data_IF_880677192992
#
_entry.id   IF_880677192992
#
_cell.length_a   1.000
_cell.length_b   1.000
_cell.length_c   1.000
_cell.angle_alpha   90.00
_cell.angle_beta   90.00
_cell.angle_gamma   90.00
#
_symmetry.space_group_name_H-M   'P 1'
#
loop_
_entity.id
_entity.type
_entity.pdbx_description
1 polymer ?
#
# COMPACT_ATOMS: atom_id res chain seq x y z
N UNK A 1 6.08 -3.75 -24.42
CA UNK A 1 7.24 -4.35 -25.13
C UNK A 1 6.64 -5.89 -25.77
N UNK A 2 7.77 -6.59 -27.31
CA UNK A 2 7.28 -7.30 -27.42
C UNK A 2 8.16 -8.30 -27.13
N UNK A 3 8.25 -9.65 -27.73
CA UNK A 3 9.13 -10.63 -26.84
C UNK A 3 10.45 -10.07 -27.08
N UNK A 4 11.04 -11.06 -26.40
CA UNK A 4 13.20 -10.86 -26.67
C UNK A 4 13.53 -10.94 -27.94
N UNK A 5 14.64 -10.28 -27.92
CA UNK A 5 14.89 -10.72 -29.72
C UNK A 5 15.91 -11.54 -30.04
N UNK A 6 16.04 -12.21 -30.82
CA UNK A 6 16.82 -13.46 -30.78
C UNK A 6 16.50 -14.94 -30.27
N UNK A 7 15.36 -14.88 -30.23
CA UNK A 7 14.32 -16.21 -29.12
C UNK A 7 15.43 -16.86 -27.84
N UNK A 8 14.88 -17.66 -27.33
CA UNK A 8 15.54 -18.71 -26.24
C UNK A 8 16.83 -18.73 -26.21
N UNK A 9 17.40 -18.89 -27.24
CA UNK A 9 19.27 -18.96 -27.48
C UNK A 9 19.63 -17.72 -27.16
N UNK A 10 19.03 -15.93 -27.05
CA UNK A 10 19.65 -15.35 -26.95
C UNK A 10 18.99 -14.84 -25.37
N UNK A 11 18.28 -15.38 -24.48
CA UNK A 11 17.70 -14.87 -23.83
C UNK A 11 18.75 -14.50 -22.17
N UNK A 12 19.06 -13.47 -21.58
CA UNK A 12 20.07 -13.25 -20.67
C UNK A 12 19.53 -14.51 -19.28
N UNK A 13 20.71 -15.28 -18.67
CA UNK A 13 20.81 -15.79 -17.57
C UNK A 13 20.82 -15.16 -16.49
N UNK A 14 19.24 -14.56 -15.99
CA UNK A 14 19.13 -14.07 -15.23
C UNK A 14 17.60 -14.44 -14.46
N UNK A 15 18.18 -14.66 -13.22
CA UNK A 15 16.45 -15.87 -12.43
C UNK A 15 15.46 -14.95 -12.14
N UNK A 16 15.46 -13.49 -12.51
CA UNK A 16 14.36 -12.53 -12.00
C UNK A 16 13.65 -12.53 -13.38
N UNK A 17 14.14 -12.75 -14.36
CA UNK A 17 12.97 -12.92 -15.90
C UNK A 17 12.18 -13.81 -15.82
N UNK A 18 11.21 -13.67 -16.49
CA UNK A 18 10.07 -14.49 -16.57
C UNK A 18 10.16 -15.17 -18.44
N UNK A 19 10.14 -16.46 -18.64
CA UNK A 19 10.64 -17.09 -19.96
C UNK A 19 9.31 -16.90 -20.59
N UNK A 20 7.93 -16.81 -20.11
CA UNK A 20 6.78 -17.07 -20.91
C UNK A 20 6.72 -15.05 -21.49
N UNK A 21 7.39 -14.17 -20.34
CA UNK A 21 7.06 -12.65 -21.07
C UNK A 21 8.35 -12.48 -22.00
N UNK A 22 9.55 -13.03 -22.13
CA UNK A 22 10.63 -13.09 -22.89
C UNK A 22 10.06 -13.76 -24.16
N UNK A 23 8.83 -14.80 -24.34
CA UNK A 23 8.64 -15.63 -24.95
C UNK A 23 7.60 -14.57 -26.05
N UNK A 24 6.52 -13.69 -25.11
CA UNK A 24 5.52 -13.54 -25.98
C UNK A 24 5.48 -11.71 -25.59
N UNK A 25 5.89 -11.04 -25.07
CA UNK A 25 6.27 -10.10 -25.09
C UNK A 25 5.52 -9.64 -23.14
N UNK A 26 6.05 -8.24 -22.63
CA UNK A 26 5.44 -7.40 -21.86
C UNK A 26 4.52 -6.62 -21.94
N UNK A 27 3.20 -6.60 -21.97
CA UNK A 27 2.45 -5.62 -21.95
C UNK A 27 2.12 -5.29 -20.29
N UNK A 28 2.88 -5.20 -19.69
CA UNK A 28 2.44 -5.11 -18.41
C UNK A 28 2.99 -3.35 -17.93
N UNK A 29 2.21 -2.39 -17.23
CA UNK A 29 2.27 -1.84 -17.15
C UNK A 29 3.35 -1.24 -16.01
N UNK A 30 4.57 -1.29 -16.35
CA UNK A 30 5.98 -0.80 -15.47
C UNK A 30 6.43 -0.25 -15.98
N UNK A 31 7.54 -0.09 -14.81
CA UNK A 31 9.13 1.06 -15.46
C UNK A 31 9.52 -0.22 -16.38
N UNK A 32 10.43 0.47 -17.31
CA UNK A 32 11.26 -0.23 -18.14
C UNK A 32 12.25 -1.59 -17.19
N UNK A 33 12.89 -0.90 -16.27
CA UNK A 33 13.80 -1.52 -15.35
C UNK A 33 13.00 -3.12 -14.97
N UNK A 34 11.81 -3.48 -14.69
CA UNK A 34 11.18 -4.19 -14.14
C UNK A 34 10.56 -5.25 -15.56
N UNK A 35 10.66 -4.55 -16.82
CA UNK A 35 10.56 -5.62 -18.41
C UNK A 35 11.05 -6.80 -18.21
N UNK A 36 10.09 -7.61 -18.49
CA UNK A 36 10.27 -9.25 -18.20
C UNK A 36 10.85 -9.80 -17.21
N UNK A 37 10.80 -8.76 -16.04
CA UNK A 37 10.46 -9.55 -14.57
C UNK A 37 9.31 -10.62 -14.31
N UNK A 38 9.72 -11.16 -13.47
CA UNK A 38 8.63 -12.34 -12.78
C UNK A 38 8.01 -11.39 -11.37
N UNK A 39 6.76 -11.61 -11.66
CA UNK A 39 6.28 -10.46 -10.40
C UNK A 39 7.12 -10.57 -8.76
N UNK A 40 7.26 -11.53 -8.82
CA UNK A 40 8.16 -12.07 -7.14
C UNK A 40 9.28 -11.49 -7.35
N UNK A 41 9.99 -11.10 -7.84
CA UNK A 41 11.48 -10.42 -7.79
C UNK A 41 11.29 -8.81 -8.04
N UNK A 42 9.96 -8.35 -8.77
CA UNK A 42 9.47 -6.96 -8.54
C UNK A 42 9.23 -6.99 -7.29
N UNK A 43 8.47 -7.67 -6.54
CA UNK A 43 7.91 -7.30 -5.25
C UNK A 43 9.27 -7.42 -4.32
N UNK A 44 10.25 -8.55 -4.24
CA UNK A 44 11.43 -8.01 -3.53
C UNK A 44 12.55 -7.56 -3.83
N UNK A 45 12.41 -6.69 -4.54
CA UNK A 45 12.91 -5.35 -5.39
C UNK A 45 12.44 -4.29 -4.50
N UNK A 46 11.07 -3.70 -4.32
CA UNK A 46 10.36 -3.16 -4.13
C UNK A 46 10.47 -3.33 -2.49
N UNK A 47 10.60 -4.30 -1.88
CA UNK A 47 10.75 -4.67 -0.53
C UNK A 47 12.12 -3.89 -0.07
N UNK A 48 13.26 -4.32 -0.38
CA UNK A 48 14.22 -4.00 -0.09
C UNK A 48 14.56 -2.03 -0.37
N UNK A 49 13.68 -1.48 -0.67
CA UNK A 49 13.22 0.20 -0.89
C UNK A 49 12.09 0.66 -0.04
N UNK A 50 11.75 -0.37 0.50
CA UNK A 50 10.05 0.00 1.05
C UNK A 50 10.62 1.27 2.37
N UNK A 51 9.64 1.87 2.90
CA UNK A 51 10.23 2.99 3.69
C UNK A 51 9.27 2.61 4.92
N UNK A 52 9.98 2.31 6.35
CA UNK A 52 9.25 2.00 7.66
C UNK A 52 7.77 2.56 7.84
N UNK A 53 7.30 3.50 7.28
CA UNK A 53 6.04 4.03 7.82
C UNK A 53 4.60 2.90 6.86
N UNK A 54 3.84 2.88 7.20
CA UNK A 54 2.25 2.18 6.92
C UNK A 54 1.36 3.07 6.85
N UNK A 55 0.25 2.36 5.93
CA UNK A 55 -1.11 3.11 5.36
C UNK A 55 -2.35 2.35 5.74
N UNK A 56 -2.92 2.83 6.64
CA UNK A 56 -4.41 2.35 6.99
C UNK A 56 -5.45 3.22 6.38
N UNK A 57 -6.32 2.24 6.41
CA UNK A 57 -8.10 2.63 5.77
C UNK A 57 -9.10 2.15 5.95
N UNK A 58 -10.35 2.95 6.98
CA UNK A 58 -11.15 2.10 7.16
C UNK A 58 -12.38 1.99 5.81
N UNK A 59 -13.01 0.99 5.98
CA UNK A 59 -13.57 0.06 4.88
C UNK A 59 -15.46 -0.13 5.52
N UNK A 60 -15.97 0.41 5.54
CA UNK A 60 -17.31 0.28 6.34
C UNK A 60 -18.13 0.36 5.59
N UNK A 61 -18.44 1.17 4.58
CA UNK A 61 -19.23 1.90 3.12
C UNK A 61 -19.17 1.75 1.93
N UNK A 62 -17.90 0.36 1.52
CA UNK A 62 -17.21 0.44 -0.23
C UNK A 62 -16.85 1.53 -0.51
N UNK A 63 -15.89 2.49 0.28
CA UNK A 63 -15.21 3.71 0.19
C UNK A 63 -14.34 2.83 -2.04
N UNK A 64 -14.75 3.95 -2.59
CA UNK A 64 -14.06 3.85 -3.79
C UNK A 64 -12.60 4.01 -4.13
N UNK A 65 -12.37 5.07 -3.48
CA UNK A 65 -10.59 5.82 -2.73
C UNK A 65 -9.55 4.89 -2.56
N UNK A 66 -10.42 3.31 -1.94
CA UNK A 66 -8.87 2.47 -0.95
C UNK A 66 -8.43 2.33 -2.46
N UNK A 67 -8.85 1.82 -3.36
CA UNK A 67 -7.96 1.82 -4.57
C UNK A 67 -6.48 2.84 -5.29
N UNK A 68 -7.42 4.17 -4.68
CA UNK A 68 -6.73 5.19 -5.14
C UNK A 68 -5.44 5.14 -4.10
N UNK A 69 -5.63 4.96 -2.85
CA UNK A 69 -4.63 4.94 -1.51
C UNK A 69 -3.58 3.85 -1.32
N UNK A 70 -4.18 2.86 -1.70
CA UNK A 70 -2.94 1.53 -2.48
C UNK A 70 -2.10 1.87 -3.37
N UNK A 71 -2.55 2.43 -4.11
CA UNK A 71 -1.91 2.80 -5.58
C UNK A 71 -0.72 3.91 -5.24
N UNK A 72 -1.32 4.77 -4.21
CA UNK A 72 -0.28 6.14 -3.56
C UNK A 72 0.74 5.35 -2.64
N UNK A 73 0.08 4.19 -1.92
CA UNK A 73 1.55 3.70 -1.53
C UNK A 73 2.14 3.12 -1.58
N UNK A 74 1.96 2.28 -2.84
CA UNK A 74 2.55 1.69 -3.55
C UNK A 74 3.68 2.46 -4.10
N UNK A 75 3.31 4.15 -4.92
CA UNK A 75 3.82 5.13 -5.29
C UNK A 75 5.28 5.64 -3.98
N UNK A 76 4.93 5.74 -3.55
CA UNK A 76 5.20 6.43 -2.12
C UNK A 76 5.95 5.08 -1.56
N UNK A 77 6.67 4.00 -1.79
CA UNK A 77 7.03 2.69 -1.12
C UNK A 77 6.33 2.82 0.34
N UNK A 78 5.53 2.48 0.74
CA UNK A 78 4.76 2.07 2.05
C UNK A 78 5.00 1.07 2.51
N UNK A 79 5.54 0.18 3.82
CA UNK A 79 5.74 -0.81 3.95
C UNK A 79 4.62 -1.87 3.80
N UNK A 80 3.35 -1.11 4.02
CA UNK A 80 2.09 -1.95 3.87
C UNK A 80 1.06 -1.85 4.12
N UNK A 81 -0.22 -1.86 3.54
CA UNK A 81 -1.81 -1.33 3.64
C UNK A 81 -2.43 -1.90 4.10
N UNK A 82 -3.44 -1.43 5.04
CA UNK A 82 -3.83 -1.91 6.17
C UNK A 82 -5.51 -1.49 5.66
N UNK A 83 -6.39 -2.42 5.51
CA UNK A 83 -7.76 -2.31 5.18
C UNK A 83 -8.67 -2.69 6.62
N UNK A 84 -9.32 -1.78 7.40
CA UNK A 84 -10.10 -2.08 8.58
C UNK A 84 -11.24 -2.25 8.36
N UNK A 85 -11.91 -2.92 8.64
CA UNK A 85 -13.54 -3.78 8.37
C UNK A 85 -13.70 -4.40 7.25
N UNK A 86 -14.41 -3.95 6.36
CA UNK A 86 -14.81 -4.78 5.04
C UNK A 86 -13.77 -5.55 4.48
N UNK A 87 -13.48 -6.71 4.15
CA UNK A 87 -12.55 -7.18 3.58
C UNK A 87 -12.50 -7.30 1.86
N UNK A 88 -13.90 -6.79 1.23
CA UNK A 88 -13.98 -6.28 -0.13
C UNK A 88 -13.76 -4.88 -0.07
N UNK A 89 -12.85 -4.51 -1.61
CA UNK A 89 -12.75 -3.37 -1.87
C UNK A 89 -12.63 -2.82 -3.25
N UNK A 90 -12.44 -1.66 -4.12
CA UNK A 90 -13.16 -1.22 -5.09
C UNK A 90 -11.47 -1.47 -5.76
N UNK A 91 -10.80 -2.69 -6.34
CA UNK A 91 -9.51 -2.66 -6.72
C UNK A 91 -9.01 -1.61 -8.23
N UNK A 92 -10.12 -1.48 -8.94
CA UNK A 92 -9.93 -0.56 -10.41
C UNK A 92 -9.26 0.76 -10.01
N UNK A 93 -9.36 1.39 -8.41
CA UNK A 93 -8.32 2.96 -8.60
C UNK A 93 -7.28 1.96 -8.27
N UNK A 94 -6.66 0.99 -8.14
CA UNK A 94 -5.51 0.66 -7.52
C UNK A 94 -4.22 0.68 -9.35
N UNK A 95 -5.27 0.83 -9.92
CA UNK A 95 -4.83 0.24 -11.44
C UNK A 95 -3.51 -1.04 -11.51
N UNK A 96 -3.65 -2.08 -10.83
CA UNK A 96 -2.83 -3.14 -10.74
C UNK A 96 -1.64 -3.22 -9.91
N UNK A 97 -1.66 -1.86 -9.12
CA UNK A 97 -0.57 -1.65 -8.32
C UNK A 97 -0.50 -2.49 -6.31
N UNK A 98 -1.61 -3.05 -6.75
CA UNK A 98 -1.96 -3.97 -5.34
C UNK A 98 -1.90 -5.27 -5.88
N UNK A 99 -0.88 -5.42 -6.61
CA UNK A 99 -0.30 -6.82 -6.97
C UNK A 99 1.39 -7.38 -6.52
N UNK A 100 1.56 -5.11 -6.20
CA UNK A 100 2.97 -5.50 -6.24
C UNK A 100 2.70 -4.52 -4.24
N UNK A 101 2.22 -3.75 -3.89
CA UNK A 101 1.97 -3.81 -2.30
C UNK A 101 1.35 -4.73 -1.43
N UNK A 102 2.19 -4.54 -0.17
CA UNK A 102 1.68 -5.47 0.92
C UNK A 102 0.90 -4.81 1.38
N UNK A 103 -0.95 -5.71 1.12
CA UNK A 103 -2.50 -5.44 1.82
C UNK A 103 -2.52 -6.41 2.49
N UNK A 104 -3.16 -5.68 4.23
CA UNK A 104 -3.38 -6.51 4.89
C UNK A 104 -5.01 -6.52 5.28
N UNK A 105 -5.60 -7.21 5.73
CA UNK A 105 -6.95 -7.08 6.37
C UNK A 105 -6.96 -7.63 8.13
N UNK A 106 -8.21 -6.16 8.69
CA UNK A 106 -7.92 -6.40 9.80
C UNK A 106 -9.46 -6.62 10.01
N UNK A 107 -10.49 -6.98 10.61
CA UNK A 107 -11.91 -7.00 10.46
C UNK A 107 -12.61 -5.93 11.69
N UNK A 108 -11.98 -5.41 12.24
CA UNK A 108 -12.41 -4.18 13.39
C UNK A 108 -10.72 -3.62 13.68
N UNK A 109 -11.27 -2.32 14.04
CA UNK A 109 -10.42 -1.72 14.75
C UNK A 109 -9.67 -2.16 15.82
N UNK A 110 -10.11 -2.78 16.93
CA UNK A 110 -9.98 -3.53 17.81
C UNK A 110 -8.59 -4.61 17.46
N UNK A 111 -9.15 -5.77 16.25
CA UNK A 111 -7.46 -6.46 15.60
C UNK A 111 -7.04 -5.65 15.05
N UNK A 112 -7.01 -4.04 14.50
CA UNK A 112 -6.17 -3.59 14.06
C UNK A 112 -4.95 -3.42 14.62
N UNK A 113 -5.45 -1.92 15.90
CA UNK A 113 -4.75 -1.96 17.17
C UNK A 113 -3.89 -2.98 17.90
N UNK A 114 -4.62 -4.07 18.33
CA UNK A 114 -3.92 -5.42 18.58
C UNK A 114 -2.51 -5.21 17.53
N UNK A 115 -2.59 -5.55 16.41
CA UNK A 115 -1.30 -5.98 15.35
C UNK A 115 -0.78 -4.58 15.71
N UNK A 116 -1.36 -3.47 15.86
CA UNK A 116 0.09 -2.48 16.03
C UNK A 116 0.67 -2.14 17.04
N UNK A 117 -0.01 -2.30 18.24
CA UNK A 117 0.85 -2.37 19.01
C UNK A 117 1.73 -3.89 19.36
N UNK A 118 1.32 -5.02 18.81
CA UNK A 118 2.59 -5.86 18.66
C UNK A 118 3.59 -5.63 17.80
N UNK A 119 3.61 -4.81 16.80
CA UNK A 119 4.28 -4.28 15.66
C UNK A 119 5.40 -3.24 16.65
N UNK A 120 4.76 -2.49 17.59
CA UNK A 120 5.14 -1.74 18.04
C UNK A 120 4.90 -0.33 17.13
N UNK A 121 4.00 0.14 16.30
CA UNK A 121 3.85 0.80 15.12
C UNK A 121 2.49 1.98 16.52
N UNK A 122 3.12 3.05 16.18
CA UNK A 122 2.18 4.15 16.73
C UNK A 122 1.33 4.20 15.62
N UNK A 123 -0.38 4.29 15.88
CA UNK A 123 -1.33 4.60 14.97
C UNK A 123 -1.30 6.34 15.07
N UNK A 124 -1.41 7.01 13.84
CA UNK A 124 -1.51 8.62 14.01
C UNK A 124 -3.11 8.70 12.55
N UNK A 125 -3.81 9.36 13.31
CA UNK A 125 -4.78 9.38 12.80
C UNK A 125 -4.89 10.80 11.81
N UNK A 126 -5.52 10.63 10.64
CA UNK A 126 -4.88 11.96 9.62
C UNK A 126 -7.29 12.25 9.45
N UNK A 127 -7.67 13.29 10.05
CA UNK A 127 -8.42 14.12 10.03
C UNK A 127 -8.53 15.14 10.73
N UNK A 128 -9.96 15.54 10.33
CA UNK A 128 -10.17 17.23 10.34
C UNK A 128 -11.01 17.08 11.50
N UNK A 129 -10.68 16.82 12.97
CA UNK A 129 -11.29 16.78 14.15
C UNK A 129 -10.99 17.96 15.14
N UNK A 130 -11.58 18.82 16.24
CA UNK A 130 -11.06 19.55 16.94
C UNK A 130 -9.92 19.11 17.81
N UNK A 131 -8.42 19.90 17.85
CA UNK A 131 -7.29 19.33 18.58
C UNK A 131 -6.74 19.14 17.65
N UNK A 132 -6.93 18.79 16.19
CA UNK A 132 -5.79 18.01 15.33
C UNK A 132 -4.60 18.71 15.19
N UNK A 133 -3.59 18.35 15.04
CA UNK A 133 -2.07 18.90 15.29
C UNK A 133 -2.16 19.22 12.97
N UNK A 134 -1.86 20.56 12.69
CA UNK A 134 -1.80 20.67 11.31
C UNK A 134 -0.30 19.84 11.23
N UNK A 135 -0.31 19.30 9.68
CA UNK A 135 0.80 18.46 9.12
C UNK A 135 2.04 18.95 9.24
N UNK A 136 1.67 20.54 8.95
CA UNK A 136 2.81 21.27 9.05
C UNK A 136 3.41 21.73 10.16
N UNK A 137 2.83 21.09 11.17
CA UNK A 137 3.79 21.20 12.63
C UNK A 137 3.87 20.03 13.10
N UNK A 138 3.55 19.01 12.50
CA UNK A 138 2.88 17.81 13.25
C UNK A 138 4.53 16.97 13.31
N UNK A 139 5.24 15.96 14.32
CA UNK A 139 6.16 15.46 14.54
C UNK A 139 5.92 13.97 14.45
N UNK A 140 6.16 13.58 12.82
CA UNK A 140 5.67 12.21 12.70
C UNK A 140 7.08 11.31 12.97
N UNK A 141 6.58 9.71 13.67
CA UNK A 141 7.56 9.09 13.92
C UNK A 141 7.66 8.41 12.31
N UNK A 142 8.99 8.07 12.18
CA UNK A 142 9.68 7.42 11.01
C UNK A 142 8.73 6.54 10.63
N UNK A 143 8.66 5.62 11.70
CA UNK A 143 7.51 4.37 11.94
C UNK A 143 6.61 4.71 12.21
N UNK A 144 5.24 4.36 12.03
CA UNK A 144 3.96 4.96 11.84
C UNK A 144 3.13 4.21 11.38
N UNK A 145 1.75 4.53 11.46
CA UNK A 145 0.90 4.08 10.82
C UNK A 145 0.20 5.22 10.46
N UNK A 146 -0.06 5.54 9.74
CA UNK A 146 -1.09 6.69 8.48
C UNK A 146 -2.30 6.37 8.58
N UNK A 147 -3.54 6.74 9.15
CA UNK A 147 -4.87 5.63 9.44
C UNK A 147 -5.67 6.67 8.90
N UNK A 148 -6.30 6.51 8.00
CA UNK A 148 -7.43 7.49 7.14
C UNK A 148 -8.89 7.11 7.51
N UNK A 149 -9.61 7.45 7.27
CA UNK A 149 -11.21 7.27 7.39
C UNK A 149 -11.91 7.12 6.06
N UNK A 150 -12.99 7.22 6.26
CA UNK A 150 -13.63 7.36 4.63
C UNK A 150 -13.73 8.33 4.15
N UNK A 151 -14.83 8.17 2.74
CA UNK A 151 -15.30 9.90 1.98
C UNK A 151 -16.37 9.93 3.10
N UNK A 152 -16.19 11.36 3.24
CA UNK A 152 -17.96 11.47 4.02
C UNK A 152 -17.56 11.31 5.49
N UNK A 153 -17.99 10.62 5.91
CA UNK A 153 -18.10 10.17 7.66
C UNK A 153 -16.74 10.38 8.36
N UNK A 154 -15.43 10.57 7.54
CA UNK A 154 -14.03 10.42 8.42
C UNK A 154 -14.12 9.53 8.76
N UNK A 155 -13.20 9.39 10.08
CA UNK A 155 -12.37 8.41 11.34
C UNK A 155 -13.96 8.20 12.04
N UNK A 156 -14.05 6.30 12.23
CA UNK A 156 -14.55 6.16 13.41
C UNK A 156 -14.03 6.75 15.14
N UNK A 157 -15.25 6.95 15.98
CA UNK A 157 -14.82 7.12 17.50
C UNK A 157 -13.68 6.38 17.52
N UNK A 158 -13.80 5.30 16.87
CA UNK A 158 -12.82 3.98 18.01
C UNK A 158 -11.45 4.23 16.95
N UNK A 159 -11.37 4.41 15.95
CA UNK A 159 -10.28 4.75 15.42
C UNK A 159 -9.22 5.98 15.52
N UNK A 160 -10.07 6.89 15.94
CA UNK A 160 -9.81 8.43 16.41
C UNK A 160 -8.90 7.42 18.22
N UNK A 161 -9.88 7.41 18.90
CA UNK A 161 -9.49 6.57 20.50
C UNK A 161 -7.89 5.36 20.35
N UNK A 162 -8.06 4.55 19.16
CA UNK A 162 -7.21 3.94 18.58
C UNK A 162 -6.00 4.52 18.59
N UNK A 163 -5.78 6.09 18.14
CA UNK A 163 -4.73 6.65 17.74
C UNK A 163 -3.93 7.30 18.70
N UNK A 164 -2.44 7.33 18.49
CA UNK A 164 -1.47 8.12 19.17
C UNK A 164 -1.69 9.68 18.83
N UNK A 165 -2.33 10.24 18.08
CA UNK A 165 -2.28 11.24 18.03
C UNK A 165 -3.14 11.73 16.52
N UNK A 166 -3.86 13.19 16.61
CA UNK A 166 -4.62 13.22 15.14
C UNK A 166 -3.97 14.73 14.63
N UNK A 167 -3.77 14.14 13.04
CA UNK A 167 -2.44 15.40 12.19
C UNK A 167 -4.01 15.62 11.23
N UNK A 168 -3.99 17.16 10.96
CA UNK A 168 -5.38 17.23 9.93
C UNK A 168 -4.15 18.02 8.93
N UNK A 169 -4.72 18.00 7.48
CA UNK A 169 -3.95 18.25 6.33
C UNK A 169 -5.00 19.61 5.65
#
# INVERSE_FOLDING_TARGET
VGPWPGGPASWPDDPRLDPELLAEGDRRNVVDAYRYWRMDAIVADLDRRRHPFHVAIENWQHDLNIGSIVRSANAFLAEEVHIVGRRRWNRRGAMVTDRYQHVRHHEDVAAFQAWADAAALPIIAIDNVDGAVPVDRAELPERCILLFGQEGPGLSPEAVAAASGVVEI
#
